data_IF_946621731908
#
_entry.id   IF_946621731908
#
_cell.length_a   1.000
_cell.length_b   1.000
_cell.length_c   1.000
_cell.angle_alpha   90.00
_cell.angle_beta   90.00
_cell.angle_gamma   90.00
#
_symmetry.space_group_name_H-M   'P 1'
#
loop_
_entity.id
_entity.type
_entity.pdbx_description
1 polymer ?
#
# COMPACT_ATOMS: atom_id res chain seq x y z
N UNK A 1 16.27 17.92 -3.94
CA UNK A 1 17.32 17.29 -3.38
C UNK A 1 16.80 15.90 -4.21
N UNK A 2 18.10 14.99 -4.82
CA UNK A 2 17.57 13.44 -5.20
C UNK A 2 17.39 12.54 -3.61
N UNK A 3 16.03 11.92 -4.38
CA UNK A 3 15.93 10.89 -3.59
C UNK A 3 16.75 10.15 -2.93
N UNK A 4 16.46 9.25 -1.21
CA UNK A 4 17.61 8.60 -0.98
C UNK A 4 17.45 7.36 -1.32
N UNK A 5 18.54 6.43 -1.94
CA UNK A 5 18.72 5.03 -1.96
C UNK A 5 17.90 3.95 -1.57
N UNK A 6 17.41 3.07 -1.81
CA UNK A 6 17.03 1.96 -0.97
C UNK A 6 18.16 1.50 -0.13
N UNK A 7 17.67 1.08 0.85
CA UNK A 7 18.86 0.41 2.30
C UNK A 7 18.71 -1.13 1.76
N UNK A 8 17.77 -1.30 2.39
CA UNK A 8 17.08 -2.73 2.32
C UNK A 8 17.17 -3.55 3.52
N UNK A 9 17.16 -2.38 4.79
CA UNK A 9 17.73 -3.09 6.10
C UNK A 9 17.01 -4.34 6.79
N UNK A 10 15.87 -3.91 5.76
CA UNK A 10 14.46 -5.26 6.22
C UNK A 10 14.35 -5.91 5.44
N UNK A 11 14.44 -7.48 5.62
CA UNK A 11 14.27 -8.48 4.88
C UNK A 11 13.11 -8.94 5.59
N UNK A 12 11.99 -9.23 4.68
CA UNK A 12 10.88 -9.90 5.17
C UNK A 12 10.50 -11.45 4.45
N UNK A 13 10.63 -12.27 5.63
CA UNK A 13 10.09 -13.48 5.21
C UNK A 13 8.19 -13.14 4.42
N UNK A 14 8.59 -14.18 3.18
CA UNK A 14 7.05 -14.76 2.17
C UNK A 14 5.71 -14.53 3.66
N UNK A 15 5.99 -15.14 4.40
CA UNK A 15 5.47 -14.85 5.73
C UNK A 15 5.01 -13.43 6.38
N UNK A 16 6.03 -13.33 6.76
CA UNK A 16 5.80 -11.84 7.45
C UNK A 16 5.67 -10.20 6.22
N UNK A 17 5.74 -10.96 4.93
CA UNK A 17 4.86 -9.91 3.98
C UNK A 17 3.78 -10.14 3.85
N UNK A 18 3.32 -11.49 4.07
CA UNK A 18 1.77 -11.54 4.25
C UNK A 18 1.11 -11.42 5.32
N UNK A 19 1.89 -10.75 6.58
CA UNK A 19 1.64 -10.33 8.04
C UNK A 19 1.13 -8.60 7.74
N UNK A 20 2.29 -8.48 6.96
CA UNK A 20 2.56 -7.20 7.09
C UNK A 20 1.09 -6.50 6.17
N UNK A 21 0.95 -7.03 5.04
CA UNK A 21 -0.14 -6.65 4.04
C UNK A 21 -1.49 -6.77 4.38
N UNK A 22 -1.38 -7.20 5.23
CA UNK A 22 -2.61 -7.54 6.45
C UNK A 22 -2.65 -6.94 7.28
N UNK A 23 -1.98 -6.66 8.05
CA UNK A 23 -2.24 -5.21 9.12
C UNK A 23 -2.22 -4.16 8.43
N UNK A 24 -1.63 -3.65 7.05
CA UNK A 24 -2.31 -2.41 6.04
C UNK A 24 -3.79 -2.76 5.78
N UNK A 25 -4.00 -3.61 5.52
CA UNK A 25 -5.09 -4.16 4.62
C UNK A 25 -6.48 -3.96 5.95
N UNK A 26 -5.77 -3.87 7.20
CA UNK A 26 -6.79 -3.41 8.24
C UNK A 26 -6.81 -2.10 8.84
N UNK A 27 -5.43 -1.49 8.30
CA UNK A 27 -5.71 -0.13 9.02
C UNK A 27 -6.34 0.75 7.46
N UNK A 28 -6.11 0.47 6.22
CA UNK A 28 -7.16 0.59 5.05
C UNK A 28 -8.59 0.39 5.19
N UNK A 29 -9.34 -0.76 5.63
CA UNK A 29 -10.18 -1.05 6.13
C UNK A 29 -11.07 -0.20 6.77
N UNK A 30 -10.47 0.82 7.63
CA UNK A 30 -11.57 1.63 8.56
C UNK A 30 -12.26 2.41 8.12
N UNK A 31 -13.07 2.51 8.43
CA UNK A 31 -14.43 3.75 8.18
C UNK A 31 -14.05 4.76 7.20
N UNK A 32 -13.18 5.72 8.12
CA UNK A 32 -13.03 6.67 7.81
C UNK A 32 -11.70 7.19 7.15
N UNK A 33 -11.31 6.22 6.77
CA UNK A 33 -10.05 5.63 5.65
C UNK A 33 -10.91 5.83 4.16
N UNK A 34 -11.37 4.68 4.61
CA UNK A 34 -12.85 4.47 3.10
C UNK A 34 -13.48 5.93 2.84
N UNK A 35 -14.33 6.36 3.31
CA UNK A 35 -14.55 7.47 3.29
C UNK A 35 -13.95 8.37 2.76
N UNK A 36 -12.87 8.82 3.07
CA UNK A 36 -11.71 9.79 2.55
C UNK A 36 -11.24 9.37 1.07
N UNK A 37 -11.08 8.11 0.79
CA UNK A 37 -10.48 7.60 -0.13
C UNK A 37 -11.54 7.62 -1.14
N UNK A 38 -12.90 7.70 -0.96
CA UNK A 38 -13.96 7.36 -2.23
C UNK A 38 -14.22 9.34 -2.10
N UNK A 39 -13.68 10.23 -1.24
CA UNK A 39 -13.75 11.50 -1.25
C UNK A 39 -12.96 11.90 -2.19
N UNK A 40 -11.57 11.23 -2.08
CA UNK A 40 -10.16 11.69 -3.05
C UNK A 40 -10.72 11.37 -4.16
N UNK A 41 -11.22 10.48 -4.77
CA UNK A 41 -11.76 9.89 -5.62
C UNK A 41 -12.73 10.81 -6.63
N UNK A 42 -13.71 11.26 -5.76
CA UNK A 42 -15.07 12.13 -6.46
C UNK A 42 -13.79 13.40 -6.85
N UNK A 43 -13.42 14.08 -5.41
CA UNK A 43 -12.83 15.33 -5.82
C UNK A 43 -11.77 15.20 -6.85
N UNK A 44 -11.46 14.36 -7.04
CA UNK A 44 -10.09 14.29 -8.37
C UNK A 44 -10.83 14.73 -9.92
N UNK A 45 -12.33 14.18 -9.66
CA UNK A 45 -13.22 14.01 -11.05
C UNK A 45 -12.68 12.97 -11.57
N UNK A 46 -12.01 11.65 -11.13
CA UNK A 46 -11.66 10.39 -11.11
C UNK A 46 -10.69 10.16 -12.06
N UNK A 47 -9.95 11.52 -12.25
CA UNK A 47 -8.67 11.57 -12.60
C UNK A 47 -6.88 10.97 -11.88
N UNK A 48 -6.52 9.92 -12.54
CA UNK A 48 -5.56 8.78 -11.77
C UNK A 48 -4.49 9.93 -11.14
N UNK A 49 -3.60 10.53 -11.97
CA UNK A 49 -2.99 11.78 -11.25
C UNK A 49 -3.21 12.54 -10.15
N UNK A 50 -4.13 12.86 -10.38
CA UNK A 50 -5.04 14.14 -9.32
C UNK A 50 -5.51 12.82 -7.66
N UNK A 51 -6.20 11.93 -7.92
CA UNK A 51 -6.29 10.93 -7.06
C UNK A 51 -5.07 10.19 -6.29
N UNK A 52 -4.25 9.92 -7.22
CA UNK A 52 -2.90 9.24 -6.35
C UNK A 52 -2.21 10.28 -5.15
N UNK A 53 -1.85 11.81 -6.09
CA UNK A 53 -1.46 13.01 -5.64
C UNK A 53 -2.50 13.34 -3.86
N UNK A 54 -3.95 12.70 -3.98
CA UNK A 54 -4.53 13.03 -2.37
C UNK A 54 -4.15 12.16 -1.51
N UNK A 55 -4.54 10.80 -2.57
CA UNK A 55 -4.23 9.86 -1.94
C UNK A 55 -3.03 9.11 -0.88
N UNK A 56 -1.81 10.22 -1.95
CA UNK A 56 -0.46 9.98 -0.51
C UNK A 56 -1.00 10.19 0.92
N UNK A 57 -1.12 11.64 1.24
CA UNK A 57 -1.15 12.22 2.50
C UNK A 57 -2.53 11.56 3.13
N UNK A 58 -3.47 10.65 3.12
CA UNK A 58 -4.55 9.98 3.69
C UNK A 58 -3.62 8.46 3.65
N UNK A 59 -3.27 7.85 3.04
CA UNK A 59 -2.48 6.55 2.97
C UNK A 59 -1.51 6.90 4.10
N UNK A 60 -0.91 7.80 4.04
CA UNK A 60 0.76 8.37 4.67
C UNK A 60 0.17 8.41 6.25
N UNK A 61 -1.12 8.55 7.11
CA UNK A 61 -1.39 9.32 7.94
C UNK A 61 -2.13 7.46 8.37
N UNK A 62 -2.23 6.67 7.85
CA UNK A 62 -2.11 4.91 8.17
C UNK A 62 -1.23 3.98 7.97
N UNK A 63 -0.08 4.33 7.61
CA UNK A 63 1.17 3.73 6.90
C UNK A 63 1.85 4.01 7.97
N UNK A 64 1.97 5.33 8.60
CA UNK A 64 2.91 5.70 8.92
C UNK A 64 3.22 4.84 10.54
N UNK A 65 1.71 4.43 11.06
CA UNK A 65 1.92 3.81 12.90
C UNK A 65 2.20 2.82 12.29
N UNK A 66 1.59 1.86 11.22
CA UNK A 66 2.16 0.02 10.85
C UNK A 66 3.51 0.26 10.43
N UNK A 67 4.03 0.75 9.48
CA UNK A 67 5.72 1.34 9.30
C UNK A 67 6.26 1.14 10.46
N UNK A 68 6.60 1.60 11.47
CA UNK A 68 7.23 2.05 12.71
C UNK A 68 6.75 0.73 13.53
N UNK A 69 6.09 -0.02 13.74
CA UNK A 69 5.66 -0.88 14.30
C UNK A 69 6.55 -2.34 13.26
N UNK A 70 6.95 -2.03 12.68
CA UNK A 70 7.52 -3.14 11.62
C UNK A 70 8.75 -2.82 11.16
N UNK A 71 9.31 -1.39 11.93
CA UNK A 71 10.42 -1.01 12.28
C UNK A 71 11.25 -0.43 10.64
N UNK A 72 10.66 0.09 9.83
CA UNK A 72 10.33 1.33 8.53
C UNK A 72 10.36 2.55 9.74
N UNK A 73 10.81 3.18 8.83
CA UNK A 73 10.92 4.86 9.59
C UNK A 73 9.84 5.46 9.05
N UNK A 74 9.52 6.23 10.11
CA UNK A 74 7.68 7.07 9.72
C UNK A 74 7.68 8.32 8.77
N UNK A 75 8.33 7.72 7.70
CA UNK A 75 8.36 8.65 6.56
C UNK A 75 8.34 7.69 5.14
N UNK A 76 8.49 9.00 4.10
CA UNK A 76 7.65 8.64 2.80
C UNK A 76 9.41 7.77 2.34
N UNK A 77 10.76 7.57 2.96
CA UNK A 77 11.66 6.94 2.87
C UNK A 77 11.08 5.63 3.07
N UNK A 78 10.71 5.08 4.26
CA UNK A 78 9.84 4.32 4.80
C UNK A 78 9.07 3.62 4.37
N UNK A 79 8.13 4.10 3.51
CA UNK A 79 6.77 3.44 2.66
C UNK A 79 8.10 3.17 1.41
N UNK A 80 8.80 3.83 0.91
CA UNK A 80 9.76 2.98 -0.24
C UNK A 80 10.44 1.57 0.08
N UNK A 81 11.11 1.57 1.23
CA UNK A 81 11.31 0.79 1.74
C UNK A 81 10.40 -0.64 2.07
N UNK A 82 9.43 -0.42 2.68
CA UNK A 82 8.49 -1.38 2.78
C UNK A 82 7.45 -2.05 1.49
N UNK A 83 7.61 -1.01 0.63
CA UNK A 83 7.03 -1.35 -0.63
C UNK A 83 7.94 -2.21 -1.25
N UNK A 84 9.41 -2.02 -1.12
CA UNK A 84 10.76 -2.87 -1.70
C UNK A 84 10.56 -3.81 -1.07
N UNK A 85 10.53 -4.06 -0.04
CA UNK A 85 10.27 -5.37 0.86
C UNK A 85 9.27 -6.14 0.48
N UNK A 86 8.16 -5.92 0.74
CA UNK A 86 6.96 -6.66 -0.12
C UNK A 86 7.08 -7.09 -1.31
N UNK A 87 7.54 -6.13 -2.41
CA UNK A 87 7.59 -6.16 -3.92
C UNK A 87 8.72 -7.72 -4.31
N UNK A 88 9.62 -7.80 -2.98
CA UNK A 88 10.66 -8.89 -3.16
C UNK A 88 10.07 -10.25 -2.87
N UNK A 89 9.13 -10.16 -2.33
CA UNK A 89 7.96 -11.37 -2.77
C UNK A 89 6.97 -11.72 -3.57
N UNK A 90 6.23 -10.26 -4.64
CA UNK A 90 5.54 -10.04 -5.41
C UNK A 90 6.06 -10.91 -6.66
N UNK A 91 6.57 -11.68 -7.07
CA UNK A 91 6.75 -12.93 -8.13
C UNK A 91 8.43 -12.13 -8.87
N UNK A 92 9.74 -12.63 -8.20
CA UNK A 92 10.44 -12.34 -9.29
C UNK A 92 11.07 -13.71 -9.46
N UNK A 93 12.08 -14.11 -10.59
CA UNK A 93 12.93 -15.10 -11.02
C UNK A 93 11.81 -16.52 -11.27
N UNK A 94 10.66 -16.25 -11.91
CA UNK A 94 9.91 -17.45 -12.57
C UNK A 94 9.39 -17.88 -11.44
N UNK A 95 9.21 -18.08 -10.02
CA UNK A 95 8.28 -18.62 -8.75
C UNK A 95 7.32 -17.41 -8.87
N UNK A 96 6.27 -18.36 -8.93
CA UNK A 96 4.65 -17.30 -8.61
C UNK A 96 4.45 -16.97 -7.57
N UNK A 97 4.18 -16.04 -7.39
CA UNK A 97 3.80 -15.43 -5.70
C UNK A 97 2.46 -16.92 -5.13
N UNK A 98 2.75 -17.13 -4.27
CA UNK A 98 1.77 -18.34 -3.34
C UNK A 98 0.06 -17.54 -3.24
N UNK A 99 -0.62 -18.17 -3.57
CA UNK A 99 -2.16 -17.68 -3.91
C UNK A 99 -2.46 -17.08 -2.56
N UNK A 100 -2.48 -17.68 -1.79
CA UNK A 100 -2.88 -16.72 -0.25
C UNK A 100 -2.56 -15.53 -0.15
N UNK A 101 -0.64 -15.06 -0.62
CA UNK A 101 0.08 -13.92 -0.64
C UNK A 101 -0.81 -13.02 -1.72
N UNK A 102 -0.76 -13.18 -2.95
CA UNK A 102 -1.89 -12.99 -3.96
C UNK A 102 -3.04 -12.48 -3.47
N UNK A 103 -3.64 -13.42 -2.65
CA UNK A 103 -5.16 -12.95 -2.16
C UNK A 103 -4.82 -11.14 -1.11
N UNK A 104 -4.27 -11.60 -0.30
CA UNK A 104 -3.85 -10.54 0.67
C UNK A 104 -3.09 -9.06 -0.19
N UNK A 105 -2.17 -9.48 -1.01
CA UNK A 105 -1.78 -8.27 -1.68
C UNK A 105 -3.35 -7.66 -2.62
N UNK A 106 -3.94 -8.37 -3.51
CA UNK A 106 -5.35 -8.25 -3.83
C UNK A 106 -6.46 -6.89 -2.93
N UNK A 107 -6.50 -7.81 -1.77
CA UNK A 107 -7.46 -7.23 -0.82
C UNK A 107 -6.74 -5.81 -0.26
N UNK A 108 -5.33 -5.74 -0.13
CA UNK A 108 -4.89 -4.85 -0.21
C UNK A 108 -4.51 -3.50 -0.68
N UNK A 109 -4.43 -3.61 -1.86
CA UNK A 109 -5.10 -2.72 -3.29
C UNK A 109 -5.88 -2.30 -3.11
N UNK A 110 -6.96 -3.01 -3.29
CA UNK A 110 -8.37 -3.41 -3.13
C UNK A 110 -8.72 -2.14 -2.31
N UNK A 111 -8.58 -2.15 -0.82
CA UNK A 111 -8.57 -1.59 0.29
C UNK A 111 -8.48 0.13 0.02
N UNK A 112 -6.73 0.19 -0.30
CA UNK A 112 -6.06 1.03 -0.21
C UNK A 112 -6.58 2.13 -1.62
N UNK A 113 -7.32 1.51 -2.52
CA UNK A 113 -7.87 2.46 -3.50
C UNK A 113 -8.87 2.40 -4.10
N UNK A 114 -9.78 1.69 -2.54
CA UNK A 114 -11.22 2.15 -2.50
C UNK A 114 -12.19 0.97 -3.33
N UNK A 115 -11.33 0.20 -4.31
CA UNK A 115 -11.94 -1.23 -4.34
C UNK A 115 -13.22 -0.82 -5.69
N UNK A 116 -14.01 -1.40 -6.16
CA UNK A 116 -14.86 -1.66 -7.01
C UNK A 116 -16.23 -0.68 -7.06
N UNK A 117 -16.44 -0.22 -5.78
CA UNK A 117 -17.60 0.78 -5.89
C UNK A 117 -17.42 2.07 -4.56
N UNK A 118 -16.75 2.91 -5.75
CA UNK A 118 -16.59 3.91 -5.19
C UNK A 118 -14.93 4.26 -5.18
N UNK A 119 -14.15 3.24 -5.43
CA UNK A 119 -12.95 3.40 -5.47
C UNK A 119 -12.34 3.84 -7.05
N UNK A 120 -10.80 3.43 -7.11
CA UNK A 120 -10.28 4.14 -8.33
C UNK A 120 -8.87 2.65 -8.69
N UNK A 121 -9.32 1.87 -8.31
CA UNK A 121 -8.62 0.31 -8.26
C UNK A 121 -8.34 -0.02 -10.14
N UNK A 122 -9.77 -0.05 -10.82
CA UNK A 122 -10.05 -0.60 -12.24
C UNK A 122 -9.20 0.53 -12.96
N UNK A 123 -9.06 1.55 -12.57
CA UNK A 123 -8.31 2.70 -13.23
C UNK A 123 -7.09 2.90 -13.32
N UNK A 124 -6.71 1.86 -12.20
CA UNK A 124 -5.40 1.89 -11.70
C UNK A 124 -4.36 0.64 -12.52
N UNK A 125 -5.31 -0.47 -12.69
CA UNK A 125 -4.52 -1.91 -13.42
C UNK A 125 -4.04 -1.43 -14.94
#
# INVERSE_FOLDING_TARGET
APLRPLERNIQLTVALAGDLMEELAEAYGQKWFQERVRKCARDSGFERSVFLMRLKDVAFEVQKPVLQKWGFEGNEHGVREMTAAIREHAGKNGKEMPDWLRQKQERCLDLLYGGKEGGMLEILR
#
